data_IF_111186150638
#
_entry.id   IF_111186150638
#
_cell.length_a   1.000
_cell.length_b   1.000
_cell.length_c   1.000
_cell.angle_alpha   90.00
_cell.angle_beta   90.00
_cell.angle_gamma   90.00
#
_symmetry.space_group_name_H-M   'P 1'
#
loop_
_entity.id
_entity.type
_entity.pdbx_description
1 polymer ?
#
# COMPACT_ATOMS: atom_id res chain seq x y z
N UNK A 1 -18.42 -10.68 -4.69
CA UNK A 1 -17.24 -9.66 -3.78
C UNK A 1 -17.39 -10.12 -2.48
N UNK A 2 -16.46 -11.04 -2.46
CA UNK A 2 -16.65 -11.41 -0.75
C UNK A 2 -15.18 -11.26 -0.22
N UNK A 3 -15.35 -10.17 0.46
CA UNK A 3 -14.40 -10.25 2.09
C UNK A 3 -14.71 -11.09 2.86
N UNK A 4 -13.53 -11.63 3.47
CA UNK A 4 -14.04 -12.34 4.73
C UNK A 4 -13.67 -11.67 5.69
N UNK A 5 -14.90 -10.78 5.98
CA UNK A 5 -14.66 -10.22 7.77
C UNK A 5 -15.28 -11.37 8.69
N UNK A 6 -15.08 -11.36 9.55
CA UNK A 6 -15.01 -12.30 10.80
C UNK A 6 -16.61 -12.53 11.42
N UNK A 7 -17.27 -13.38 11.05
CA UNK A 7 -18.33 -14.20 11.30
C UNK A 7 -19.38 -14.41 10.15
N UNK A 8 -19.77 -15.97 10.59
CA UNK A 8 -20.73 -16.54 9.82
C UNK A 8 -19.95 -17.87 8.38
N UNK A 9 -20.44 -19.19 8.86
CA UNK A 9 -20.18 -19.48 7.44
C UNK A 9 -21.37 -20.01 6.64
N UNK A 10 -20.71 -19.76 5.58
CA UNK A 10 -21.04 -19.57 4.30
C UNK A 10 -21.21 -20.71 2.95
N UNK A 11 -22.03 -21.33 2.36
CA UNK A 11 -22.17 -22.75 2.14
C UNK A 11 -21.31 -22.51 0.71
N UNK A 12 -20.61 -23.86 0.19
CA UNK A 12 -19.88 -24.26 -0.45
C UNK A 12 -20.61 -24.16 -2.02
N UNK A 13 -20.25 -23.49 -2.92
CA UNK A 13 -20.74 -23.24 -4.36
C UNK A 13 -19.53 -24.30 -4.93
N UNK A 14 -19.86 -25.10 -5.87
CA UNK A 14 -19.16 -25.55 -6.79
C UNK A 14 -18.54 -24.56 -7.93
N UNK A 15 -17.16 -24.82 -8.54
CA UNK A 15 -16.20 -24.35 -9.49
C UNK A 15 -15.02 -23.35 -8.76
N UNK A 16 -14.47 -24.09 -8.00
CA UNK A 16 -12.90 -23.24 -7.50
C UNK A 16 -12.17 -23.41 -8.86
N UNK A 17 -11.81 -21.77 -8.70
CA UNK A 17 -10.73 -21.45 -9.61
C UNK A 17 -9.27 -22.17 -9.27
N UNK A 18 -8.45 -22.47 -9.97
CA UNK A 18 -7.11 -23.65 -9.63
C UNK A 18 -6.88 -22.11 -8.73
N UNK A 19 -6.60 -22.21 -7.68
CA UNK A 19 -6.30 -21.77 -6.32
C UNK A 19 -4.73 -22.21 -5.79
N UNK A 20 -4.04 -21.75 -6.55
CA UNK A 20 -2.80 -21.92 -6.40
C UNK A 20 -2.44 -21.29 -5.41
N UNK A 21 -2.12 -22.30 -4.08
CA UNK A 21 -1.56 -22.10 -2.80
C UNK A 21 -0.85 -21.29 -2.57
N UNK A 22 -1.34 -19.83 -1.70
CA UNK A 22 -0.31 -18.76 -1.50
C UNK A 22 0.99 -19.59 -0.98
N UNK A 23 2.24 -19.72 -1.67
CA UNK A 23 3.27 -19.70 -1.01
C UNK A 23 3.49 -19.00 0.10
N UNK A 24 3.36 -20.34 1.28
CA UNK A 24 3.60 -19.11 2.84
C UNK A 24 4.43 -18.38 2.51
N UNK A 25 5.94 -19.05 2.01
CA UNK A 25 7.32 -17.64 1.97
C UNK A 25 6.73 -16.67 1.48
N UNK A 26 6.26 -16.50 0.57
CA UNK A 26 5.70 -15.46 -0.52
C UNK A 26 4.77 -14.63 0.70
N UNK A 27 3.72 -15.53 1.49
CA UNK A 27 2.93 -14.74 1.92
C UNK A 27 3.49 -14.15 3.57
N UNK A 28 4.35 -14.76 3.86
CA UNK A 28 5.10 -14.30 5.17
C UNK A 28 6.15 -13.17 4.65
N UNK A 29 7.03 -12.99 3.24
CA UNK A 29 6.97 -11.91 3.44
C UNK A 29 6.61 -10.60 2.80
N UNK A 30 5.33 -10.76 2.51
CA UNK A 30 4.23 -9.84 2.12
C UNK A 30 2.90 -9.59 3.65
N UNK A 31 3.14 -10.31 4.24
CA UNK A 31 2.39 -9.76 5.62
C UNK A 31 3.43 -8.58 6.39
N UNK A 32 5.04 -8.73 6.35
CA UNK A 32 5.71 -7.66 6.90
C UNK A 32 5.50 -5.93 6.43
N UNK A 33 5.45 -6.30 4.42
CA UNK A 33 5.19 -5.14 4.37
C UNK A 33 3.62 -4.47 4.62
N UNK A 34 2.89 -5.39 4.74
CA UNK A 34 1.00 -4.99 5.46
C UNK A 34 1.39 -4.46 6.71
N UNK A 35 1.79 -5.26 7.34
CA UNK A 35 2.13 -4.63 8.75
C UNK A 35 2.76 -3.41 9.08
N UNK A 36 3.67 -3.14 8.50
CA UNK A 36 4.52 -1.45 7.87
C UNK A 36 3.34 -0.66 7.54
N UNK A 37 2.26 -0.65 6.01
CA UNK A 37 1.26 -0.02 6.04
C UNK A 37 0.72 0.54 6.92
N UNK A 38 -0.20 -0.76 7.50
CA UNK A 38 -1.15 -0.68 8.77
C UNK A 38 -0.91 0.28 10.08
N UNK A 39 0.71 0.26 9.92
CA UNK A 39 1.27 1.22 10.91
C UNK A 39 1.75 2.96 10.48
N UNK A 40 1.46 3.23 9.57
CA UNK A 40 2.28 4.25 8.97
C UNK A 40 0.82 5.62 8.59
N UNK A 41 1.66 6.44 8.70
CA UNK A 41 0.48 7.60 8.77
C UNK A 41 0.06 7.90 7.36
N UNK A 42 0.41 6.83 6.42
CA UNK A 42 0.09 7.30 4.91
C UNK A 42 -1.43 6.59 4.82
N UNK A 43 -2.04 6.08 5.59
CA UNK A 43 -3.56 5.47 5.40
C UNK A 43 -4.31 5.99 6.42
N UNK A 44 -3.67 7.07 7.02
CA UNK A 44 -4.86 7.95 8.10
C UNK A 44 -6.08 8.68 7.71
N UNK A 45 -6.76 8.46 7.61
CA UNK A 45 -8.42 9.12 7.33
C UNK A 45 -8.78 11.00 7.98
N UNK A 46 -7.58 11.10 8.66
CA UNK A 46 -7.63 12.47 9.31
C UNK A 46 -6.75 13.48 8.46
N UNK A 47 -7.25 14.77 8.76
CA UNK A 47 -6.21 15.96 8.35
C UNK A 47 -4.34 15.62 8.30
N UNK A 48 -3.87 15.77 7.64
CA UNK A 48 -2.31 15.85 7.84
C UNK A 48 -1.86 17.09 8.36
N UNK A 49 -1.19 17.18 9.82
CA UNK A 49 -0.76 18.59 10.12
C UNK A 49 0.75 18.30 9.85
N UNK A 50 1.21 19.77 9.45
CA UNK A 50 2.94 19.77 8.92
C UNK A 50 3.77 18.73 9.74
N UNK A 51 4.24 17.96 10.53
CA UNK A 51 4.48 17.25 11.31
C UNK A 51 4.66 15.89 10.65
N UNK A 52 3.15 15.54 10.31
CA UNK A 52 2.87 14.42 9.55
C UNK A 52 2.92 14.26 8.62
N UNK A 53 3.07 15.87 7.63
CA UNK A 53 3.31 15.28 6.25
C UNK A 53 5.20 15.35 6.32
N UNK A 54 5.96 15.35 7.02
CA UNK A 54 7.24 14.86 7.27
C UNK A 54 7.37 13.58 7.71
N UNK A 55 6.56 12.73 8.00
CA UNK A 55 6.60 11.78 8.96
C UNK A 55 6.08 10.45 6.97
N UNK A 56 4.96 11.26 7.14
CA UNK A 56 4.49 10.30 5.83
C UNK A 56 5.81 10.29 4.21
N UNK A 57 6.55 11.63 4.24
CA UNK A 57 7.89 11.14 3.51
C UNK A 57 9.02 10.73 3.87
N UNK A 58 9.12 10.38 5.17
CA UNK A 58 10.14 9.04 5.52
C UNK A 58 9.44 8.18 5.18
N UNK A 59 8.16 7.83 5.80
CA UNK A 59 7.83 6.46 5.74
C UNK A 59 7.46 5.78 4.34
N UNK A 60 7.69 6.82 3.48
CA UNK A 60 7.18 6.58 1.76
C UNK A 60 8.72 6.15 1.50
N UNK A 61 9.61 6.70 2.20
CA UNK A 61 11.28 6.16 1.84
C UNK A 61 11.48 4.96 1.93
N UNK A 62 11.17 4.73 3.16
CA UNK A 62 10.77 3.57 3.63
C UNK A 62 10.12 2.53 3.26
N UNK A 63 9.06 2.88 2.70
CA UNK A 63 8.38 1.71 2.33
C UNK A 63 8.73 1.62 0.84
N UNK A 64 9.37 2.65 -0.07
CA UNK A 64 10.34 2.01 -0.95
C UNK A 64 11.38 0.74 -1.00
N UNK A 65 12.42 1.05 0.15
CA UNK A 65 13.41 0.04 0.96
C UNK A 65 12.32 -0.99 1.01
N UNK A 66 11.41 -1.61 1.85
CA UNK A 66 11.02 -1.84 2.17
C UNK A 66 9.84 -3.29 0.78
N UNK A 67 8.98 -2.44 0.03
CA UNK A 67 9.09 -3.43 -1.31
C UNK A 67 10.14 -3.95 -2.04
N UNK A 68 11.48 -2.98 -2.09
CA UNK A 68 12.53 -3.29 -2.52
C UNK A 68 12.94 -5.15 -1.84
N UNK A 69 13.27 -4.88 -0.73
CA UNK A 69 13.97 -5.66 -0.04
C UNK A 69 12.81 -6.86 0.24
N UNK A 70 11.57 -6.94 -0.02
CA UNK A 70 10.62 -8.19 0.23
C UNK A 70 10.64 -8.47 -1.41
N UNK A 71 10.62 -8.16 -2.56
CA UNK A 71 11.20 -8.35 -3.76
C UNK A 71 12.45 -9.08 -4.20
N UNK A 72 13.07 -8.84 -3.07
CA UNK A 72 14.54 -9.87 -3.45
C UNK A 72 14.21 -11.31 -2.38
N UNK A 73 13.16 -11.16 -1.80
CA UNK A 73 12.72 -12.31 -1.07
C UNK A 73 11.81 -13.37 -2.15
N UNK A 74 11.57 -12.68 -2.47
CA UNK A 74 10.81 -13.59 -3.92
C UNK A 74 11.37 -14.44 -5.19
N UNK A 75 10.90 -15.45 -5.77
CA UNK A 75 11.70 -16.01 -6.83
C UNK A 75 11.18 -14.65 -7.75
N UNK A 76 11.15 -14.92 -9.14
CA UNK A 76 11.52 -13.99 -10.03
C UNK A 76 10.36 -14.04 -10.80
N UNK A 77 9.83 -15.17 -11.22
CA UNK A 77 8.28 -15.70 -11.92
C UNK A 77 7.31 -15.39 -10.53
N UNK A 78 7.65 -15.11 -9.10
CA UNK A 78 6.84 -14.67 -8.33
C UNK A 78 5.21 -13.69 -8.72
N UNK A 79 4.28 -14.01 -8.67
CA UNK A 79 3.16 -13.14 -9.23
C UNK A 79 3.06 -11.95 -8.50
N UNK A 80 3.74 -11.54 -7.49
CA UNK A 80 3.40 -10.62 -6.84
C UNK A 80 5.00 -9.23 -7.36
N UNK A 81 5.79 -9.96 -8.46
CA UNK A 81 6.62 -8.86 -8.98
C UNK A 81 6.34 -7.74 -9.49
N UNK A 82 5.24 -7.90 -10.39
CA UNK A 82 4.68 -6.84 -11.18
C UNK A 82 4.09 -5.72 -9.93
N UNK A 83 3.20 -6.29 -9.01
CA UNK A 83 2.79 -5.30 -8.08
C UNK A 83 3.79 -4.62 -7.16
N UNK A 84 4.59 -5.00 -6.70
CA UNK A 84 5.74 -4.57 -6.25
C UNK A 84 6.61 -3.51 -6.82
N UNK A 85 6.59 -4.17 -7.85
CA UNK A 85 7.49 -2.89 -9.39
C UNK A 85 6.60 -1.90 -9.47
N UNK A 86 5.30 -1.70 -9.61
CA UNK A 86 4.18 -0.86 -9.34
C UNK A 86 4.42 0.04 -7.85
N UNK A 87 4.09 -0.63 -6.78
CA UNK A 87 4.12 -0.15 -5.77
C UNK A 87 5.75 1.02 -5.35
N UNK A 88 6.79 0.33 -6.00
CA UNK A 88 8.24 1.38 -5.48
C UNK A 88 8.17 2.50 -6.66
N UNK A 89 7.94 1.66 -8.09
CA UNK A 89 7.38 2.88 -8.73
C UNK A 89 6.49 3.97 -8.40
N UNK A 90 5.61 4.06 -7.97
CA UNK A 90 4.71 5.17 -6.88
C UNK A 90 5.44 6.04 -6.26
N UNK A 91 5.89 4.98 -5.31
CA UNK A 91 7.23 5.60 -4.39
C UNK A 91 8.16 6.56 -4.50
N UNK A 92 9.27 6.02 -6.20
CA UNK A 92 9.77 7.15 -6.27
C UNK A 92 9.29 8.23 -7.13
N UNK A 93 8.08 7.65 -7.76
CA UNK A 93 6.98 8.81 -8.99
C UNK A 93 7.00 10.43 -7.13
N UNK A 94 6.02 9.80 -5.94
CA UNK A 94 5.92 10.51 -5.25
C UNK A 94 6.97 11.53 -4.63
N UNK A 95 8.47 10.72 -4.37
CA UNK A 95 9.13 11.68 -3.80
C UNK A 95 10.29 12.31 -4.69
N UNK A 96 10.47 11.84 -5.91
CA UNK A 96 11.00 13.19 -7.15
C UNK A 96 9.92 13.99 -7.53
N UNK A 97 8.72 13.73 -7.23
CA UNK A 97 7.39 15.01 -7.91
C UNK A 97 7.80 16.13 -6.13
N UNK A 98 7.74 15.39 -5.14
CA UNK A 98 7.79 16.50 -3.92
C UNK A 98 9.17 17.04 -4.31
N UNK A 99 10.00 16.16 -4.53
CA UNK A 99 11.51 17.06 -4.29
C UNK A 99 11.96 18.06 -4.96
N UNK A 100 11.13 18.18 -6.12
CA UNK A 100 11.10 18.82 -7.06
C UNK A 100 10.01 20.52 -6.90
N UNK A 101 9.30 19.83 -6.01
CA UNK A 101 8.39 21.15 -5.63
C UNK A 101 9.26 21.60 -4.74
N UNK A 102 9.90 20.90 -3.09
CA UNK A 102 10.63 21.71 -2.39
C UNK A 102 11.44 22.59 -2.91
N UNK A 103 12.33 22.10 -3.97
CA UNK A 103 13.42 23.38 -4.77
C UNK A 103 12.61 24.35 -5.04
N UNK A 104 11.38 24.64 -5.61
CA UNK A 104 11.14 25.30 -6.56
C UNK A 104 10.45 26.48 -4.95
N UNK A 105 9.37 26.00 -4.32
CA UNK A 105 9.05 26.71 -3.42
C UNK A 105 9.64 26.88 -2.35
N UNK A 106 11.00 26.52 -1.90
CA UNK A 106 11.24 26.58 -0.22
C UNK A 106 10.62 26.14 0.85
N UNK A 107 9.29 25.36 0.76
CA UNK A 107 9.07 25.33 1.88
C UNK A 107 8.77 23.86 2.06
N UNK A 108 9.62 23.22 2.58
CA UNK A 108 9.94 21.56 2.90
C UNK A 108 9.41 21.34 4.18
N UNK A 109 8.90 22.63 5.18
CA UNK A 109 8.67 22.63 6.45
C UNK A 109 7.49 23.39 6.80
N UNK A 110 7.14 23.43 5.50
CA UNK A 110 5.66 24.59 5.92
C UNK A 110 4.47 23.95 6.01
N UNK A 111 3.46 24.40 5.89
CA UNK A 111 1.66 23.56 6.17
C UNK A 111 1.70 22.54 5.30
N UNK A 112 1.17 21.60 5.22
CA UNK A 112 0.83 21.01 4.21
C UNK A 112 0.07 21.96 2.83
N UNK A 113 0.21 21.78 1.34
CA UNK A 113 -0.06 22.14 0.55
C UNK A 113 -1.18 21.78 0.02
N UNK A 114 -1.76 21.46 -0.95
CA UNK A 114 -2.54 21.32 -1.81
C UNK A 114 -2.18 20.50 -2.93
N UNK A 115 -0.71 20.63 -3.30
CA UNK A 115 0.28 19.92 -4.00
C UNK A 115 0.82 18.78 -2.94
N UNK A 116 0.80 18.53 -2.21
CA UNK A 116 0.90 17.39 -0.70
C UNK A 116 -0.03 16.48 -0.72
N UNK A 117 -0.84 16.96 -0.85
CA UNK A 117 -2.56 16.25 -0.62
C UNK A 117 -2.57 15.74 -2.14
N UNK A 118 -2.57 16.22 -2.79
CA UNK A 118 -2.31 15.74 -4.72
C UNK A 118 -1.46 14.65 -4.63
N UNK A 119 -0.38 14.62 -4.45
CA UNK A 119 0.57 13.68 -4.39
C UNK A 119 0.56 12.36 -3.69
N UNK A 120 -0.12 12.70 -1.99
CA UNK A 120 -0.32 11.88 -1.30
C UNK A 120 -1.74 10.75 -1.92
N UNK A 121 -2.76 11.57 -2.58
CA UNK A 121 -3.79 11.19 -2.99
C UNK A 121 -3.63 10.28 -4.19
N UNK A 122 -2.79 10.30 -4.80
CA UNK A 122 -2.01 9.68 -6.46
C UNK A 122 -1.47 8.38 -5.69
N UNK A 123 -0.28 8.53 -4.60
CA UNK A 123 -0.07 7.77 -4.09
C UNK A 123 -0.85 6.60 -3.67
N UNK A 124 -1.84 6.71 -2.78
CA UNK A 124 -3.17 6.00 -2.13
C UNK A 124 -3.69 4.97 -2.73
N UNK A 125 -4.55 6.05 -3.76
CA UNK A 125 -5.01 5.02 -5.23
C UNK A 125 -3.65 4.49 -5.43
N UNK A 126 -2.78 4.40 -6.04
CA UNK A 126 -1.88 3.53 -6.56
C UNK A 126 -1.54 2.35 -5.24
N UNK A 127 -1.28 2.61 -4.38
CA UNK A 127 -1.07 1.70 -3.11
C UNK A 127 -2.13 1.10 -3.05
N UNK A 128 -3.65 1.85 -2.59
CA UNK A 128 -4.36 0.81 -2.21
C UNK A 128 -5.21 0.04 -3.47
N UNK A 129 -5.03 0.18 -4.77
CA UNK A 129 -5.31 -1.35 -5.75
C UNK A 129 -4.04 -2.57 -5.46
N UNK A 130 -2.88 -1.95 -5.48
CA UNK A 130 -1.59 -2.59 -5.52
C UNK A 130 -1.90 -3.64 -3.77
N UNK A 131 -2.79 -3.19 -2.77
CA UNK A 131 -2.33 -3.92 -1.53
C UNK A 131 -3.63 -4.82 -1.68
N UNK A 132 -4.89 -4.50 -2.22
CA UNK A 132 -5.86 -5.23 -2.35
C UNK A 132 -5.30 -6.27 -3.60
N UNK A 133 -4.94 -6.21 -4.07
CA UNK A 133 -4.55 -7.33 -5.24
C UNK A 133 -3.58 -8.27 -4.65
N UNK A 134 -3.00 -7.97 -3.43
CA UNK A 134 -1.97 -8.64 -2.74
C UNK A 134 -2.56 -9.53 -1.75
N UNK A 135 -3.92 -8.63 -0.78
CA UNK A 135 -4.50 -9.26 0.16
C UNK A 135 -5.41 -10.73 -0.46
N UNK A 136 -6.18 -10.38 -1.89
CA UNK A 136 -6.76 -10.93 -2.66
C UNK A 136 -6.36 -12.17 -3.26
N UNK A 137 -4.78 -12.48 -3.74
CA UNK A 137 -3.81 -13.29 -4.25
C UNK A 137 -3.35 -14.07 -3.39
N UNK A 138 -2.93 -13.52 -2.04
CA UNK A 138 -2.28 -14.11 -1.18
C UNK A 138 -3.08 -14.85 0.49
N UNK A 139 -4.57 -14.55 0.74
CA UNK A 139 -4.95 -14.11 1.56
C UNK A 139 -4.92 -13.50 2.94
N UNK A 140 -4.29 -12.51 2.40
CA UNK A 140 -3.87 -11.50 3.77
C UNK A 140 -4.83 -11.21 4.45
N UNK A 141 -5.19 -10.92 5.73
CA UNK A 141 -5.35 -10.13 6.71
C UNK A 141 -4.89 -8.59 6.26
N UNK A 142 -5.76 -7.56 6.52
CA UNK A 142 -5.45 -6.52 6.94
C UNK A 142 -6.61 -5.24 7.20
N UNK A 143 -5.61 -4.68 8.32
CA UNK A 143 -6.40 -3.64 9.36
C UNK A 143 -7.54 -2.93 8.24
N UNK A 144 -8.68 -2.90 9.11
CA UNK A 144 -9.71 -2.23 8.31
C UNK A 144 -9.59 -0.65 8.11
N UNK A 145 -8.59 -0.02 8.66
CA UNK A 145 -8.03 1.29 8.53
C UNK A 145 -7.65 1.28 6.88
N UNK A 146 -7.26 -0.05 6.56
CA UNK A 146 -7.10 0.52 4.55
C UNK A 146 -7.73 -0.12 3.77
N UNK A 147 -9.07 -0.41 4.13
CA UNK A 147 -10.59 -0.67 3.17
C UNK A 147 -10.98 0.70 2.49
N UNK A 148 -10.95 1.79 2.93
CA UNK A 148 -11.18 3.45 2.40
C UNK A 148 -10.51 3.55 1.14
N UNK A 149 -9.12 2.86 1.63
CA UNK A 149 -8.04 2.88 0.13
C UNK A 149 -8.43 2.19 -0.74
N UNK A 150 -9.05 0.64 -0.77
CA UNK A 150 -9.80 0.27 -1.82
C UNK A 150 -10.62 0.58 -3.03
N UNK A 151 -10.42 -0.25 -4.31
CA UNK A 151 -11.10 0.38 -5.04
C UNK A 151 -12.96 -0.42 -4.36
N UNK A 152 -13.66 0.46 -4.58
CA UNK A 152 -15.22 0.91 -4.32
C UNK A 152 -14.91 1.09 -2.82
N UNK A 153 -14.41 0.96 -1.56
CA UNK A 153 -14.03 1.11 -0.62
C UNK A 153 -15.06 2.15 0.07
N UNK A 154 -15.52 2.49 0.93
CA UNK A 154 -16.64 3.44 1.19
C UNK A 154 -16.12 3.64 3.05
N UNK A 155 -15.84 4.85 3.19
CA UNK A 155 -16.36 5.76 5.01
C UNK A 155 -17.00 4.98 5.81
#
# INVERSE_FOLDING_TARGET
>A
MRLKVRELPRPVAAGAPVVETPNAAEAQALAGLMAMLEGSPLFNGHLVMAEEQERCYRTIGELRRLVADTRLLLPDDSAASDTLAAMRAACRKYLDEAEAWDKKSGRRFSLPTFAFFQLLGALREVMGLHVWRLCERYDLEVDARLVPFFPGGRE
#
